data_IF_404578544900
#
_entry.id   IF_404578544900
#
_cell.length_a   1.000
_cell.length_b   1.000
_cell.length_c   1.000
_cell.angle_alpha   90.00
_cell.angle_beta   90.00
_cell.angle_gamma   90.00
#
_symmetry.space_group_name_H-M   'P 1'
#
loop_
_entity.id
_entity.type
_entity.pdbx_description
1 polymer ?
#
# COMPACT_ATOMS: atom_id res chain seq x y z
N UNK A 1 0.60 -21.77 10.95
CA UNK A 1 1.04 -20.71 11.16
C UNK A 1 2.37 -20.22 11.40
N UNK A 2 3.08 -19.28 10.18
CA UNK A 2 4.93 -19.17 10.13
C UNK A 2 4.83 -17.56 10.55
N UNK A 3 5.93 -17.28 10.32
CA UNK A 3 6.25 -15.80 10.28
C UNK A 3 5.82 -15.08 9.10
N UNK A 4 6.70 -15.81 7.94
CA UNK A 4 6.49 -15.37 6.45
C UNK A 4 5.25 -15.24 6.15
N UNK A 5 4.45 -16.41 6.73
CA UNK A 5 2.59 -16.21 6.33
C UNK A 5 2.08 -14.99 6.85
N UNK A 6 2.82 -14.66 8.05
CA UNK A 6 2.39 -13.41 8.78
C UNK A 6 2.54 -11.97 7.94
N UNK A 7 3.53 -12.01 7.76
CA UNK A 7 4.30 -10.80 6.73
C UNK A 7 3.26 -10.99 5.74
N UNK A 8 2.90 -12.45 4.58
CA UNK A 8 1.93 -12.14 3.55
C UNK A 8 0.82 -11.39 3.85
N UNK A 9 0.30 -12.21 5.22
CA UNK A 9 -1.36 -11.30 5.34
C UNK A 9 -1.00 -10.18 6.04
N UNK A 10 -0.03 -9.54 6.56
CA UNK A 10 0.24 -8.24 6.79
C UNK A 10 0.37 -7.17 5.53
N UNK A 11 1.12 -7.59 4.28
CA UNK A 11 0.62 -7.25 2.87
C UNK A 11 -0.24 -7.00 2.34
N UNK A 12 -1.01 -7.94 2.12
CA UNK A 12 -2.27 -7.82 1.34
C UNK A 12 -3.14 -6.81 2.37
N UNK A 13 -3.17 -7.13 4.03
CA UNK A 13 -4.25 -6.69 4.40
C UNK A 13 -3.96 -5.31 4.45
N UNK A 14 -2.37 -4.67 4.52
CA UNK A 14 -1.80 -3.50 3.85
C UNK A 14 -2.36 -2.50 2.67
N UNK A 15 -2.03 -3.43 1.40
CA UNK A 15 -2.82 -3.04 0.33
C UNK A 15 -4.83 -3.38 0.31
N UNK A 16 -5.60 -4.09 1.23
CA UNK A 16 -6.83 -3.74 0.98
C UNK A 16 -7.34 -2.81 1.54
N UNK A 17 -6.44 -2.05 2.73
CA UNK A 17 -6.68 -0.76 3.34
C UNK A 17 -6.72 0.16 2.73
N UNK A 18 -5.47 0.65 1.57
CA UNK A 18 -5.45 1.74 0.93
C UNK A 18 -6.23 1.64 -0.04
N UNK A 19 -6.61 0.61 -0.87
CA UNK A 19 -7.39 0.30 -2.20
C UNK A 19 -8.94 0.00 -1.91
N UNK A 20 -8.98 0.13 -0.22
CA UNK A 20 -10.60 0.06 -0.50
C UNK A 20 -11.32 -1.18 -1.04
N UNK A 21 -10.33 -2.61 -1.18
CA UNK A 21 -10.80 -3.19 -2.43
C UNK A 21 -10.65 -4.60 -1.51
N UNK A 22 -11.12 -5.73 -0.93
CA UNK A 22 -11.14 -6.68 -0.29
C UNK A 22 -10.57 -7.58 -1.60
N UNK A 23 -9.45 -8.39 -1.20
CA UNK A 23 -8.59 -9.42 -1.77
C UNK A 23 -8.98 -10.44 -2.34
N UNK A 24 -10.41 -10.68 -2.36
CA UNK A 24 -11.18 -12.10 -2.98
C UNK A 24 -12.51 -11.76 -3.59
N UNK A 25 -12.56 -10.16 -3.72
CA UNK A 25 -13.88 -9.55 -4.77
C UNK A 25 -13.78 -10.47 -5.97
N UNK A 26 -14.75 -10.47 -6.80
CA UNK A 26 -15.28 -11.37 -7.77
C UNK A 26 -14.60 -10.61 -9.01
N UNK A 27 -14.65 -9.47 -8.99
CA UNK A 27 -13.55 -8.59 -9.92
C UNK A 27 -12.11 -9.27 -10.24
N UNK A 28 -11.64 -10.24 -9.20
CA UNK A 28 -10.26 -10.51 -9.44
C UNK A 28 -10.69 -12.27 -9.53
N UNK A 29 -10.87 -12.30 -10.76
CA UNK A 29 -11.01 -13.89 -11.80
C UNK A 29 -9.83 -14.40 -11.44
N UNK A 30 -10.06 -15.73 -11.54
CA UNK A 30 -8.89 -16.64 -11.69
C UNK A 30 -7.54 -16.26 -11.18
N UNK A 31 -6.37 -16.22 -11.77
CA UNK A 31 -4.82 -15.68 -11.25
C UNK A 31 -4.58 -14.28 -11.02
N UNK A 32 -5.81 -12.99 -11.10
CA UNK A 32 -5.50 -11.46 -10.89
C UNK A 32 -5.70 -11.29 -9.62
N UNK A 33 -4.94 -11.22 -8.77
CA UNK A 33 -5.17 -10.95 -7.63
C UNK A 33 -5.31 -9.55 -7.24
N UNK A 34 -6.20 -9.36 -5.97
CA UNK A 34 -5.27 -7.60 -5.80
C UNK A 34 -3.68 -7.24 -5.67
N UNK A 35 -2.94 -7.82 -5.64
CA UNK A 35 -1.48 -7.69 -5.56
C UNK A 35 -1.37 -7.13 -6.93
N UNK A 36 -1.54 -7.99 -7.84
CA UNK A 36 -1.34 -8.07 -9.20
C UNK A 36 -1.65 -6.22 -9.66
N UNK A 37 -2.97 -6.15 -9.52
CA UNK A 37 -3.58 -5.40 -9.83
C UNK A 37 -2.51 -4.14 -9.33
N UNK A 38 -2.52 -4.02 -8.00
CA UNK A 38 -1.57 -2.64 -7.31
C UNK A 38 -0.53 -2.90 -8.40
N UNK A 39 0.07 -3.85 -8.48
CA UNK A 39 1.79 -4.18 -9.26
C UNK A 39 1.64 -3.49 -10.56
N UNK A 40 0.93 -3.53 -11.26
CA UNK A 40 0.54 -2.81 -12.80
C UNK A 40 0.77 -1.53 -12.63
N UNK A 41 -0.56 -0.83 -11.56
CA UNK A 41 -0.35 0.56 -11.18
C UNK A 41 0.66 0.95 -10.60
N UNK A 42 1.78 0.70 -9.99
CA UNK A 42 2.63 1.24 -9.38
C UNK A 42 3.86 1.02 -10.16
N UNK A 43 5.22 2.25 -10.22
CA UNK A 43 4.48 3.88 -9.40
C UNK A 43 3.54 4.69 -10.26
N UNK A 44 3.13 4.18 -11.71
CA UNK A 44 3.33 5.76 -12.07
C UNK A 44 1.18 5.96 -12.09
N UNK A 45 0.61 5.10 -12.34
CA UNK A 45 -0.99 5.12 -11.94
C UNK A 45 -1.15 4.51 -10.41
N UNK A 46 -0.39 4.98 -9.57
CA UNK A 46 -1.10 4.18 -7.90
C UNK A 46 -2.03 5.05 -7.56
N UNK A 47 -2.45 6.41 -8.32
CA UNK A 47 -3.93 7.12 -7.60
C UNK A 47 -5.00 6.52 -8.08
N UNK A 48 -4.76 5.61 -9.37
CA UNK A 48 -6.27 5.10 -10.01
C UNK A 48 -6.92 3.61 -8.95
N UNK A 49 -5.76 3.21 -8.13
CA UNK A 49 -5.86 2.16 -7.20
C UNK A 49 -6.35 2.17 -5.86
N UNK A 50 -5.82 3.95 -5.47
CA UNK A 50 -6.65 4.29 -3.77
C UNK A 50 -7.79 4.64 -4.01
N UNK A 51 -8.49 4.19 -2.44
CA UNK A 51 -9.51 4.34 -2.66
C UNK A 51 -10.01 5.68 -2.28
N UNK A 52 -10.67 6.27 -2.94
CA UNK A 52 -11.22 7.78 -3.24
C UNK A 52 -11.65 8.59 -2.22
N UNK A 53 -11.77 7.84 -1.12
CA UNK A 53 -12.26 8.08 0.38
C UNK A 53 -11.09 8.29 1.23
N UNK A 54 -9.77 7.64 0.72
CA UNK A 54 -8.59 7.97 1.23
C UNK A 54 -8.02 9.52 0.71
N UNK A 55 -8.60 9.79 -0.90
CA UNK A 55 -8.39 10.60 -1.45
C UNK A 55 -9.06 12.44 -1.16
N UNK A 56 -9.79 11.82 -0.05
CA UNK A 56 -11.04 13.13 -0.27
C UNK A 56 -10.42 14.56 0.31
N UNK A 57 -10.78 15.33 -1.22
CA UNK A 57 -11.23 16.65 -0.89
C UNK A 57 -11.37 17.73 0.50
N UNK A 58 -9.77 18.28 0.57
CA UNK A 58 -10.19 19.72 0.89
C UNK A 58 -9.49 20.37 -0.23
N UNK A 59 -10.60 20.95 -1.13
CA UNK A 59 -10.19 22.89 -2.03
C UNK A 59 -9.07 23.29 -0.86
N UNK A 60 -8.25 23.30 -1.21
CA UNK A 60 -7.05 24.24 -0.48
C UNK A 60 -5.79 24.04 -1.04
N UNK A 61 -5.16 25.24 -2.40
CA UNK A 61 -3.92 24.52 -3.32
C UNK A 61 -3.16 23.18 -3.45
N UNK A 62 -3.28 22.94 -4.45
CA UNK A 62 -3.35 21.67 -5.44
C UNK A 62 -2.38 20.93 -5.16
N UNK A 63 -1.06 21.72 -4.75
CA UNK A 63 0.00 20.85 -5.15
C UNK A 63 0.97 20.10 -4.24
N UNK A 64 0.98 20.71 -2.65
CA UNK A 64 1.95 20.12 -2.29
C UNK A 64 1.88 19.14 -1.14
N UNK A 65 0.19 19.14 -0.84
CA UNK A 65 -0.30 17.94 0.15
C UNK A 65 -0.91 17.11 -0.91
N UNK A 66 -1.31 16.92 -2.24
CA UNK A 66 -1.28 15.69 -3.01
C UNK A 66 0.09 15.02 -3.05
N UNK A 67 1.07 16.36 -3.58
CA UNK A 67 2.58 15.07 -3.31
C UNK A 67 3.03 14.64 -2.59
N UNK A 68 3.05 14.78 -1.08
CA UNK A 68 2.88 14.65 0.17
C UNK A 68 2.66 13.00 0.08
N UNK A 69 1.08 12.62 -0.18
CA UNK A 69 -0.02 11.96 0.15
C UNK A 69 0.62 11.05 -1.05
N UNK A 70 0.80 11.32 -2.49
CA UNK A 70 1.19 10.63 -3.36
C UNK A 70 2.55 9.73 -2.84
N UNK A 71 3.31 10.79 -2.66
CA UNK A 71 4.37 10.22 -1.27
C UNK A 71 4.48 9.27 -0.33
N UNK A 72 3.59 9.36 0.63
CA UNK A 72 3.49 8.22 1.57
C UNK A 72 2.82 6.87 0.77
N UNK A 73 1.55 7.45 -0.34
CA UNK A 73 1.35 6.01 -1.01
C UNK A 73 2.61 5.24 -1.47
N UNK A 74 3.61 5.59 -2.57
CA UNK A 74 4.35 4.89 -2.54
C UNK A 74 5.06 4.32 -1.43
N UNK A 75 5.23 4.56 -0.46
CA UNK A 75 6.27 4.14 0.56
C UNK A 75 5.07 2.90 1.11
N UNK A 76 3.84 3.17 1.38
CA UNK A 76 2.63 2.04 2.11
C UNK A 76 3.17 0.78 0.62
N UNK A 77 3.13 1.31 -0.76
CA UNK A 77 2.88 -0.11 -1.68
C UNK A 77 4.50 -0.76 -1.71
N UNK A 78 5.53 0.12 -1.47
CA UNK A 78 6.74 -0.36 -1.23
C UNK A 78 6.84 -1.28 -0.29
N UNK A 79 6.30 -1.38 0.93
CA UNK A 79 6.19 -2.16 1.62
C UNK A 79 5.18 -3.33 1.38
N UNK A 80 4.22 -3.00 1.46
CA UNK A 80 2.81 -3.85 0.79
C UNK A 80 3.35 -5.10 -0.46
N UNK A 81 3.95 -4.52 -1.40
CA UNK A 81 4.14 -5.55 -2.24
C UNK A 81 5.15 -6.37 -2.48
N UNK A 82 6.30 -6.21 -1.35
CA UNK A 82 7.27 -6.97 -1.05
C UNK A 82 6.72 -8.32 0.30
N UNK A 83 6.58 -7.44 0.54
CA UNK A 83 5.64 -8.23 1.98
C UNK A 83 4.74 -9.51 1.50
N UNK A 84 3.68 -9.18 0.52
CA UNK A 84 3.13 -10.26 -0.29
C UNK A 84 3.81 -10.89 -1.68
N UNK A 85 5.17 -10.92 -1.43
CA UNK A 85 5.50 -11.61 -2.52
C UNK A 85 5.02 -13.03 -2.57
N UNK A 86 4.59 -14.24 -3.73
CA UNK A 86 4.33 -15.77 -3.61
C UNK A 86 5.36 -16.14 -2.56
N UNK A 87 6.75 -16.22 -2.83
CA UNK A 87 7.83 -16.65 -2.56
C UNK A 87 8.58 -16.22 -1.12
N UNK A 88 8.03 -17.33 -0.49
CA UNK A 88 8.35 -16.82 1.51
C UNK A 88 10.10 -16.07 1.52
N UNK A 89 10.67 -16.23 0.75
CA UNK A 89 11.94 -16.06 0.71
C UNK A 89 12.26 -14.61 0.28
N UNK A 90 11.63 -14.47 -0.48
CA UNK A 90 11.71 -13.01 -1.24
C UNK A 90 10.83 -11.74 -0.55
N UNK A 91 10.16 -12.66 0.85
CA UNK A 91 9.13 -11.55 1.69
C UNK A 91 9.64 -10.43 2.71
N UNK A 92 9.83 -9.60 2.47
CA UNK A 92 10.19 -8.74 3.53
C UNK A 92 10.48 -8.99 4.18
N UNK A 93 11.72 -8.74 5.49
CA UNK A 93 11.48 -9.25 7.00
C UNK A 93 10.40 -7.97 7.94
N UNK A 94 10.05 -8.72 8.80
CA UNK A 94 9.53 -7.21 9.79
C UNK A 94 10.17 -6.74 10.51
N UNK A 95 10.91 -6.74 10.16
CA UNK A 95 12.04 -5.54 11.03
C UNK A 95 12.27 -4.37 10.01
N UNK A 96 12.18 -4.57 9.05
CA UNK A 96 12.26 -3.85 7.57
C UNK A 96 11.01 -2.92 7.13
N UNK A 97 9.74 -4.16 7.77
CA UNK A 97 8.41 -3.43 7.72
C UNK A 97 8.54 -2.17 8.67
N UNK A 98 8.71 -2.81 9.94
CA UNK A 98 8.73 -1.33 11.14
C UNK A 98 9.85 -0.50 10.38
N UNK A 99 10.51 -0.33 10.10
CA UNK A 99 11.25 0.60 9.69
C UNK A 99 10.93 1.45 8.48
N UNK A 100 9.41 1.06 7.04
CA UNK A 100 9.20 1.42 6.46
C UNK A 100 8.02 2.73 7.37
N UNK A 101 6.97 1.48 8.19
CA UNK A 101 5.92 1.85 9.11
C UNK A 101 6.91 2.91 9.84
N UNK A 102 7.74 3.42 10.15
CA UNK A 102 8.67 4.31 11.06
C UNK A 102 8.43 5.57 10.26
N UNK A 103 8.79 5.70 9.06
CA UNK A 103 9.30 6.92 7.98
C UNK A 103 7.54 6.96 7.61
N UNK A 104 6.34 6.03 7.80
CA UNK A 104 5.07 6.06 7.02
C UNK A 104 4.80 7.46 8.21
N UNK A 105 4.94 7.10 9.54
CA UNK A 105 4.35 8.02 10.51
C UNK A 105 4.74 9.03 10.97
N UNK A 106 6.26 9.36 10.31
CA UNK A 106 6.97 10.80 10.68
C UNK A 106 6.74 11.38 9.11
N UNK A 107 6.08 10.79 8.13
CA UNK A 107 5.49 11.82 7.00
C UNK A 107 4.48 12.43 7.21
N UNK A 108 3.75 11.46 7.73
CA UNK A 108 2.16 12.15 8.44
C UNK A 108 2.23 12.87 9.34
N UNK A 109 3.11 13.10 10.00
CA UNK A 109 3.42 13.83 11.19
C UNK A 109 3.81 15.10 10.44
N UNK A 110 4.28 15.34 9.06
CA UNK A 110 4.89 16.43 8.62
C UNK A 110 3.91 17.20 8.46
N UNK A 111 3.25 16.42 7.21
CA UNK A 111 1.67 16.66 6.77
C UNK A 111 0.83 17.12 7.77
N UNK A 112 0.41 16.74 9.31
CA UNK A 112 -0.74 17.16 10.08
C UNK A 112 -0.67 18.80 10.58
N UNK A 113 1.20 18.69 11.00
CA UNK A 113 1.17 19.99 11.93
C UNK A 113 1.89 19.47 13.27
#
# INVERSE_FOLDING_TARGET
>A
VSTKADVYSFGILLLEVFTGRKPTKEQFEGDFSLRQWVAEAFPVAISDVIDSHLLNESVTTPTERSAAMNELLVIIIEIGLPCSRVSPNERMDMKEVVVGLRRIRQKIRMIEG
#
